data_IF_346778554029
#
_entry.id   IF_346778554029
#
_cell.length_a   1.000
_cell.length_b   1.000
_cell.length_c   1.000
_cell.angle_alpha   90.00
_cell.angle_beta   90.00
_cell.angle_gamma   90.00
#
_symmetry.space_group_name_H-M   'P 1'
#
loop_
_entity.id
_entity.type
_entity.pdbx_description
1 polymer ?
#
# COMPACT_ATOMS: atom_id res chain seq x y z
N UNK A 1 -14.08 -4.98 -2.02
CA UNK A 1 -12.72 -4.94 -2.01
C UNK A 1 -12.27 -3.94 -3.94
N UNK A 2 -11.93 -2.99 -3.36
CA UNK A 2 -11.00 -2.65 -4.59
C UNK A 2 -10.36 -2.62 -4.84
N UNK A 3 -9.95 -3.39 -6.19
CA UNK A 3 -8.85 -3.95 -7.05
C UNK A 3 -7.81 -3.30 -6.98
N UNK A 4 -6.57 -3.55 -6.54
CA UNK A 4 -5.77 -2.75 -6.41
C UNK A 4 -5.73 -2.54 -8.32
N UNK A 5 -5.19 -1.50 -8.52
CA UNK A 5 -5.49 -1.30 -10.35
C UNK A 5 -3.45 -2.56 -10.46
N UNK A 6 -4.16 -2.30 -11.34
CA UNK A 6 -3.48 -3.76 -12.53
C UNK A 6 -1.95 -3.39 -12.50
N UNK A 7 -0.85 -3.70 -11.66
CA UNK A 7 0.28 -3.29 -11.91
C UNK A 7 0.50 -4.37 -13.37
N UNK A 8 1.29 -3.86 -14.09
CA UNK A 8 1.53 -4.57 -15.55
C UNK A 8 2.78 -5.18 -15.10
N UNK A 9 3.58 -5.81 -14.13
CA UNK A 9 4.56 -6.53 -13.66
C UNK A 9 3.45 -7.95 -13.11
N UNK A 10 2.99 -8.22 -13.22
CA UNK A 10 1.87 -10.07 -12.52
C UNK A 10 2.33 -10.94 -13.64
N UNK A 11 3.57 -11.36 -13.58
CA UNK A 11 3.57 -12.86 -14.17
C UNK A 11 3.15 -13.82 -12.71
N UNK A 12 2.63 -14.83 -13.78
CA UNK A 12 2.05 -16.07 -13.15
C UNK A 12 2.38 -16.46 -11.84
N UNK A 13 1.55 -15.74 -10.51
CA UNK A 13 2.08 -15.66 -9.09
C UNK A 13 1.46 -17.27 -9.16
N UNK A 14 2.42 -18.30 -9.14
CA UNK A 14 2.09 -19.49 -8.92
C UNK A 14 2.69 -19.87 -6.91
N UNK A 15 3.67 -19.05 -6.26
CA UNK A 15 4.47 -18.90 -5.24
C UNK A 15 3.91 -17.83 -4.52
N UNK A 16 3.21 -17.99 -2.89
CA UNK A 16 2.83 -16.50 -1.99
C UNK A 16 4.19 -15.39 -1.87
N UNK A 17 5.22 -16.07 -2.47
CA UNK A 17 6.13 -15.39 -2.21
C UNK A 17 6.80 -13.91 -3.44
N UNK A 18 5.98 -14.33 -4.78
CA UNK A 18 5.93 -13.41 -5.42
C UNK A 18 5.68 -12.39 -5.21
N UNK A 19 6.35 -11.26 -5.50
CA UNK A 19 5.47 -9.47 -5.65
C UNK A 19 6.19 -9.51 -4.07
N UNK A 20 6.41 -9.93 -2.94
CA UNK A 20 7.01 -10.19 -1.59
C UNK A 20 8.10 -9.72 -1.31
N UNK A 21 9.42 -10.40 -2.08
CA UNK A 21 10.06 -10.24 -1.68
C UNK A 21 11.05 -9.16 -2.75
N UNK A 22 11.95 -8.51 -1.97
CA UNK A 22 12.59 -6.92 -3.09
C UNK A 22 13.86 -7.24 -2.57
N UNK A 23 14.71 -7.03 -3.71
CA UNK A 23 16.76 -6.68 -3.66
C UNK A 23 16.85 -5.55 -2.91
N UNK A 24 17.71 -4.98 -1.88
CA UNK A 24 17.44 -4.38 -1.55
C UNK A 24 18.88 -3.04 -2.26
N UNK A 25 19.34 -3.39 -2.89
CA UNK A 25 19.95 -2.85 -3.86
C UNK A 25 19.92 -2.00 -4.69
N UNK A 26 18.80 -3.16 -5.68
CA UNK A 26 18.35 -2.39 -7.23
C UNK A 26 16.54 -2.15 -6.96
N UNK A 27 16.19 -2.40 -5.75
CA UNK A 27 14.75 -2.87 -5.49
C UNK A 27 13.69 -3.73 -6.75
N UNK A 28 14.30 -4.45 -7.29
CA UNK A 28 13.52 -5.20 -8.33
C UNK A 28 13.05 -6.65 -7.45
N UNK A 29 11.86 -6.89 -7.43
CA UNK A 29 11.58 -8.46 -7.29
C UNK A 29 11.94 -9.39 -7.50
N UNK A 30 12.36 -10.42 -6.32
CA UNK A 30 13.02 -11.52 -6.40
C UNK A 30 11.87 -12.30 -7.42
N UNK A 31 12.48 -13.96 -7.88
CA UNK A 31 11.48 -14.48 -8.81
C UNK A 31 11.93 -15.48 -8.65
N UNK A 32 11.22 -16.89 -8.65
CA UNK A 32 11.84 -18.35 -8.62
C UNK A 32 12.31 -18.28 -9.83
N UNK A 33 13.17 -19.30 -9.70
CA UNK A 33 14.15 -19.99 -10.45
C UNK A 33 14.48 -21.18 -10.70
N UNK A 34 14.31 -22.53 -11.53
CA UNK A 34 14.44 -23.52 -11.30
C UNK A 34 16.18 -23.68 -11.66
N UNK A 35 16.82 -24.51 -10.36
CA UNK A 35 18.01 -25.35 -10.84
C UNK A 35 17.96 -26.43 -11.04
N UNK A 36 19.12 -27.26 -11.85
CA UNK A 36 19.11 -28.59 -12.41
C UNK A 36 17.92 -29.39 -12.58
N UNK A 37 16.95 -28.34 -13.30
CA UNK A 37 16.17 -28.78 -14.34
C UNK A 37 15.00 -30.18 -14.31
N UNK A 38 16.60 -31.20 -15.22
CA UNK A 38 16.38 -32.20 -15.25
C UNK A 38 16.87 -33.52 -14.65
N UNK A 39 17.40 -32.76 -13.44
CA UNK A 39 17.75 -34.07 -12.71
C UNK A 39 17.33 -34.41 -11.21
N UNK A 40 17.30 -35.49 -10.40
CA UNK A 40 16.91 -35.85 -9.14
C UNK A 40 17.19 -34.70 -8.36
N UNK A 41 18.13 -33.62 -8.71
CA UNK A 41 18.60 -32.40 -7.80
C UNK A 41 17.75 -31.15 -8.28
N UNK A 42 16.79 -31.58 -9.16
CA UNK A 42 15.79 -30.18 -9.40
C UNK A 42 15.63 -29.38 -8.25
N UNK A 43 15.92 -28.13 -7.81
CA UNK A 43 15.44 -27.11 -6.89
C UNK A 43 15.59 -26.00 -7.10
N UNK A 44 13.94 -25.22 -6.38
CA UNK A 44 13.41 -23.84 -6.71
C UNK A 44 14.54 -23.08 -5.83
N UNK A 45 15.01 -22.29 -6.58
CA UNK A 45 15.93 -20.86 -5.55
C UNK A 45 15.05 -19.40 -5.82
N UNK A 46 15.35 -18.60 -5.24
CA UNK A 46 14.58 -17.18 -5.72
C UNK A 46 15.62 -16.42 -5.19
N UNK A 47 15.97 -15.55 -6.19
CA UNK A 47 16.54 -14.76 -7.18
C UNK A 47 16.13 -13.22 -7.59
N UNK A 48 17.15 -12.65 -7.51
CA UNK A 48 17.03 -10.46 -7.67
C UNK A 48 16.68 -11.00 -8.74
N UNK A 49 15.83 -10.33 -9.69
CA UNK A 49 15.22 -10.29 -11.59
C UNK A 49 16.20 -9.52 -11.60
N UNK A 50 16.51 -8.31 -11.05
CA UNK A 50 17.35 -7.50 -11.81
C UNK A 50 18.83 -7.89 -11.64
N UNK A 51 19.01 -9.26 -11.15
CA UNK A 51 20.63 -9.57 -10.49
C UNK A 51 21.79 -9.30 -11.88
N UNK A 52 21.11 -8.98 -13.20
CA UNK A 52 22.20 -9.17 -14.36
C UNK A 52 22.02 -7.96 -15.47
N UNK A 53 20.90 -7.28 -14.57
CA UNK A 53 20.92 -5.61 -15.53
C UNK A 53 21.36 -4.58 -15.10
N UNK A 54 22.01 -3.73 -15.88
CA UNK A 54 22.65 -2.84 -16.06
C UNK A 54 24.71 -3.17 -15.75
N UNK A 55 25.13 -2.20 -15.42
CA UNK A 55 26.52 -2.04 -15.28
C UNK A 55 26.67 -2.65 -13.87
N UNK A 56 26.22 -2.34 -12.85
CA UNK A 56 26.50 -2.74 -11.55
C UNK A 56 25.99 -3.78 -11.23
N UNK A 57 26.01 -4.89 -10.70
CA UNK A 57 25.36 -6.07 -10.58
C UNK A 57 24.73 -6.07 -9.13
N UNK A 58 23.69 -6.32 -8.68
CA UNK A 58 22.64 -6.95 -7.65
C UNK A 58 23.77 -8.02 -6.91
N UNK A 59 24.39 -7.65 -5.89
CA UNK A 59 25.30 -8.68 -5.03
C UNK A 59 23.99 -9.51 -4.44
N UNK A 60 23.08 -9.15 -4.08
CA UNK A 60 22.31 -9.63 -2.76
C UNK A 60 22.22 -11.37 -2.87
N UNK A 61 22.16 -12.11 -1.84
CA UNK A 61 21.97 -14.04 -2.29
C UNK A 61 21.11 -13.83 -2.48
N UNK A 62 21.11 -15.36 -2.97
CA UNK A 62 19.44 -16.42 -3.18
C UNK A 62 19.34 -17.01 -2.13
N UNK A 63 17.79 -17.11 -2.18
CA UNK A 63 17.06 -17.59 -1.22
C UNK A 63 16.52 -19.32 -1.89
N UNK A 64 16.19 -20.11 -0.86
CA UNK A 64 15.77 -21.43 -0.87
C UNK A 64 14.34 -21.14 0.06
N UNK A 65 12.95 -21.74 -0.92
CA UNK A 65 11.80 -21.35 0.11
C UNK A 65 11.65 -21.81 1.09
N UNK A 66 12.59 -22.88 2.00
CA UNK A 66 12.66 -23.25 3.42
C UNK A 66 13.26 -22.30 4.11
N UNK A 67 14.20 -21.37 3.69
CA UNK A 67 15.13 -20.62 4.28
C UNK A 67 13.95 -19.49 4.35
N UNK A 68 13.23 -18.91 3.36
CA UNK A 68 11.85 -17.88 3.23
C UNK A 68 11.13 -18.53 4.35
N UNK A 69 11.01 -19.56 4.39
CA UNK A 69 9.88 -20.40 5.89
C UNK A 69 10.37 -20.11 6.87
N UNK A 70 11.40 -20.68 7.28
CA UNK A 70 12.01 -20.22 8.48
C UNK A 70 12.34 -19.05 9.20
N UNK A 71 13.32 -18.50 8.31
CA UNK A 71 13.50 -16.76 8.63
C UNK A 71 11.76 -16.07 9.35
N UNK A 72 11.00 -16.57 7.86
CA UNK A 72 9.66 -15.84 8.52
C UNK A 72 9.12 -16.37 9.77
N UNK A 73 9.53 -17.95 10.04
CA UNK A 73 8.64 -17.95 11.66
C UNK A 73 9.65 -17.22 12.14
N UNK A 74 10.87 -17.15 12.32
CA UNK A 74 11.77 -16.31 13.31
C UNK A 74 11.18 -15.10 13.49
N UNK A 75 11.43 -14.55 12.53
CA UNK A 75 10.87 -12.96 12.52
C UNK A 75 9.12 -13.02 12.86
N UNK A 76 8.41 -13.53 13.01
CA UNK A 76 6.98 -13.66 13.26
C UNK A 76 6.84 -13.69 14.96
N UNK A 77 7.98 -15.15 15.42
CA UNK A 77 8.07 -15.39 16.27
C UNK A 77 8.79 -14.18 17.37
N UNK A 78 9.77 -13.45 17.08
CA UNK A 78 10.04 -12.30 17.30
C UNK A 78 9.12 -11.37 17.50
N UNK A 79 8.36 -10.97 16.69
CA UNK A 79 7.17 -10.14 16.93
C UNK A 79 6.21 -10.28 17.81
N UNK A 80 5.97 -11.73 17.96
CA UNK A 80 5.08 -11.79 19.07
C UNK A 80 5.42 -12.53 20.40
N UNK A 81 6.36 -12.27 20.81
CA UNK A 81 7.44 -12.08 21.88
C UNK A 81 6.28 -10.90 23.23
N UNK A 82 5.95 -10.09 22.80
CA UNK A 82 5.20 -9.31 23.16
C UNK A 82 3.48 -8.99 22.69
N UNK A 83 2.87 -10.03 22.57
CA UNK A 83 1.85 -10.54 22.08
C UNK A 83 0.65 -9.35 22.25
N UNK A 84 0.52 -9.36 23.60
CA UNK A 84 -0.32 -8.44 23.98
C UNK A 84 -0.31 -6.84 23.84
N UNK A 85 0.95 -5.95 23.68
CA UNK A 85 1.60 -4.50 24.10
C UNK A 85 1.45 -4.21 22.15
N UNK A 86 1.68 -5.58 21.26
CA UNK A 86 1.54 -5.51 20.02
C UNK A 86 -0.06 -5.66 19.46
N UNK A 87 -1.06 -6.01 20.15
CA UNK A 87 -1.78 -5.89 19.90
C UNK A 87 -2.69 -4.79 20.76
N UNK A 88 -2.55 -4.17 22.07
CA UNK A 88 -2.74 -2.62 22.01
C UNK A 88 -2.25 -1.49 21.36
N UNK A 89 -1.10 -1.31 20.95
CA UNK A 89 -0.35 -0.55 20.13
C UNK A 89 -1.11 -0.33 18.43
N UNK A 90 -1.26 -1.91 18.38
CA UNK A 90 -2.17 -1.58 16.62
C UNK A 90 -3.38 -1.11 17.45
N UNK A 91 -4.49 -1.39 18.02
CA UNK A 91 -5.68 -0.78 18.18
C UNK A 91 -5.60 0.80 18.16
N UNK A 92 -4.63 1.38 18.92
CA UNK A 92 -4.48 2.79 19.11
C UNK A 92 -4.41 3.46 17.89
N UNK A 93 -3.43 2.91 16.60
CA UNK A 93 -2.95 2.96 15.59
C UNK A 93 -3.78 2.89 14.87
N UNK A 94 -4.84 2.12 14.62
CA UNK A 94 -6.25 1.46 13.90
C UNK A 94 -7.36 2.82 14.12
N UNK A 95 -7.38 2.81 15.54
CA UNK A 95 -8.80 3.87 15.31
C UNK A 95 -8.15 5.40 15.49
N UNK A 96 -6.60 5.53 15.41
CA UNK A 96 -6.65 7.26 15.01
C UNK A 96 -6.41 7.17 13.26
N UNK A 97 -6.03 5.72 13.17
CA UNK A 97 -6.30 5.82 10.98
C UNK A 97 -7.60 6.20 10.92
N UNK A 98 -9.02 5.04 11.80
CA UNK A 98 -10.47 5.02 11.27
C UNK A 98 -10.95 6.39 11.83
N UNK A 99 -10.47 7.48 12.24
CA UNK A 99 -11.11 8.85 12.53
C UNK A 99 -10.81 9.59 11.51
N UNK A 100 -11.97 9.96 10.56
CA UNK A 100 -11.31 10.41 9.41
C UNK A 100 -12.46 11.70 9.50
N UNK A 101 -12.95 11.85 11.03
CA UNK A 101 -13.86 13.17 11.19
C UNK A 101 -13.83 14.37 10.89
N UNK A 102 -12.55 14.91 10.82
CA UNK A 102 -11.72 15.87 10.55
C UNK A 102 -11.92 16.21 9.23
N UNK A 103 -11.57 15.28 8.21
CA UNK A 103 -11.16 14.76 6.67
C UNK A 103 -12.84 15.34 6.28
N UNK A 104 -13.48 14.52 7.34
CA UNK A 104 -15.08 14.38 6.37
C UNK A 104 -15.42 15.98 6.59
N UNK A 105 -15.12 16.60 7.60
CA UNK A 105 -15.77 18.13 8.23
C UNK A 105 -15.42 18.47 6.58
N UNK A 106 -13.77 18.59 6.26
CA UNK A 106 -13.40 19.60 5.45
C UNK A 106 -14.31 19.27 3.79
N UNK A 107 -14.15 18.15 3.66
CA UNK A 107 -15.29 17.65 2.74
C UNK A 107 -16.83 18.05 2.10
N UNK A 108 -17.48 18.18 3.72
CA UNK A 108 -18.35 18.82 3.83
C UNK A 108 -18.35 20.23 3.32
N UNK A 109 -17.33 20.81 3.73
CA UNK A 109 -17.41 22.29 3.84
C UNK A 109 -17.03 22.72 2.38
N UNK A 110 -16.69 21.97 1.71
CA UNK A 110 -15.73 21.85 0.47
C UNK A 110 -17.06 21.50 -0.85
N UNK A 111 -18.10 20.37 0.22
CA UNK A 111 -19.13 20.39 -0.93
C UNK A 111 -20.20 21.54 -0.87
N UNK A 112 -20.33 22.44 -0.18
CA UNK A 112 -20.93 23.74 0.28
C UNK A 112 -20.37 24.41 -0.35
N UNK A 113 -19.37 24.45 -0.31
CA UNK A 113 -18.82 26.01 -1.59
C UNK A 113 -18.60 25.68 -3.19
N UNK A 114 -18.78 24.07 -3.23
CA UNK A 114 -18.83 24.30 -4.37
C UNK A 114 -20.18 23.81 -5.16
N UNK A 115 -21.65 23.94 -4.63
CA UNK A 115 -22.69 23.95 -4.38
C UNK A 115 -22.78 25.80 -4.53
N UNK A 116 -22.49 26.64 -3.93
CA UNK A 116 -22.57 27.89 -4.11
C UNK A 116 -22.08 28.28 -5.31
N UNK A 117 -20.77 27.93 -5.83
CA UNK A 117 -20.30 28.22 -6.69
C UNK A 117 -20.55 27.65 -8.13
N UNK A 118 -21.37 26.69 -8.13
CA UNK A 118 -22.10 26.17 -9.30
C UNK A 118 -23.67 27.12 -9.24
N UNK A 119 -24.05 27.60 -8.21
CA UNK A 119 -25.04 28.66 -8.33
C UNK A 119 -25.08 30.05 -8.83
N UNK A 120 -23.55 30.21 -8.56
CA UNK A 120 -23.27 31.65 -8.90
C UNK A 120 -22.72 31.59 -10.58
N UNK A 121 -22.51 30.27 -11.27
CA UNK A 121 -22.78 30.02 -12.52
C UNK A 121 -23.90 30.01 -13.15
N UNK A 122 -24.58 29.22 -12.20
CA UNK A 122 -26.00 29.00 -12.94
C UNK A 122 -26.47 30.39 -13.21
N UNK A 123 -26.44 31.40 -12.12
CA UNK A 123 -27.25 32.77 -12.24
C UNK A 123 -26.53 33.52 -13.45
N UNK A 124 -24.80 33.55 -13.23
CA UNK A 124 -23.91 34.09 -14.04
C UNK A 124 -24.69 34.07 -15.64
N UNK A 125 -25.24 32.89 -16.12
CA UNK A 125 -25.36 32.45 -17.36
C UNK A 125 -26.93 33.38 -17.85
N UNK A 126 -27.64 32.92 -16.90
CA UNK A 126 -29.27 33.51 -16.44
C UNK A 126 -29.33 34.98 -16.64
N UNK A 127 -28.63 35.78 -16.03
CA UNK A 127 -28.21 37.19 -16.74
C UNK A 127 -27.88 37.99 -17.77
N UNK A 128 -26.78 36.95 -18.36
CA UNK A 128 -26.24 37.14 -19.25
C UNK A 128 -27.44 36.47 -20.74
N UNK A 129 -28.20 35.49 -20.63
CA UNK A 129 -29.82 35.22 -21.15
C UNK A 129 -30.48 36.71 -21.40
N UNK A 130 -30.71 37.18 -19.98
CA UNK A 130 -31.94 37.79 -19.63
C UNK A 130 -31.38 39.47 -20.09
N UNK A 131 -30.19 39.95 -20.01
CA UNK A 131 -29.86 40.90 -20.35
C UNK A 131 -28.86 41.19 -20.95
N UNK A 132 -28.74 41.94 -21.45
CA UNK A 132 -27.21 42.76 -23.12
C UNK A 132 -26.42 43.13 -21.79
N UNK A 133 -25.55 42.68 -21.23
CA UNK A 133 -24.26 42.39 -20.66
C UNK A 133 -23.17 43.03 -21.45
N UNK A 134 -22.11 43.50 -21.14
CA UNK A 134 -20.82 43.77 -21.16
C UNK A 134 -20.19 42.51 -21.36
N UNK A 135 -19.67 41.63 -22.97
CA UNK A 135 -19.40 40.19 -22.97
C UNK A 135 -17.94 40.04 -22.54
N UNK A 136 -17.10 41.10 -22.39
CA UNK A 136 -15.80 41.01 -21.80
C UNK A 136 -15.94 40.84 -20.19
N UNK A 137 -16.66 41.79 -19.60
CA UNK A 137 -17.12 41.81 -18.00
C UNK A 137 -17.38 40.26 -17.77
N UNK A 138 -18.48 39.68 -18.51
CA UNK A 138 -19.24 38.64 -18.26
C UNK A 138 -18.26 37.12 -18.20
N UNK A 139 -17.17 37.26 -19.23
CA UNK A 139 -16.46 36.51 -19.69
C UNK A 139 -15.24 35.96 -18.49
N UNK A 140 -14.85 36.88 -18.33
CA UNK A 140 -13.76 37.31 -17.38
C UNK A 140 -14.41 36.46 -16.15
N UNK A 141 -15.70 37.24 -15.09
CA UNK A 141 -16.55 36.74 -14.33
C UNK A 141 -16.85 35.21 -14.01
N UNK A 142 -17.42 34.75 -15.83
CA UNK A 142 -17.58 33.26 -15.75
C UNK A 142 -16.29 32.65 -15.50
N UNK A 143 -15.35 32.78 -16.16
CA UNK A 143 -14.21 31.94 -15.84
C UNK A 143 -13.65 31.91 -14.81
N UNK A 144 -13.68 33.14 -13.99
CA UNK A 144 -12.99 32.45 -12.74
C UNK A 144 -14.33 32.08 -11.58
N UNK A 145 -15.45 31.95 -12.18
CA UNK A 145 -16.10 30.72 -11.51
C UNK A 145 -15.94 29.63 -11.74
N UNK A 146 -15.52 29.15 -13.12
CA UNK A 146 -15.14 27.94 -13.51
C UNK A 146 -13.76 28.16 -12.52
N UNK A 147 -12.83 28.43 -12.85
CA UNK A 147 -11.53 27.89 -12.22
C UNK A 147 -11.77 27.79 -10.87
N UNK A 148 -12.47 28.54 -10.08
CA UNK A 148 -13.29 28.64 -8.71
C UNK A 148 -13.74 27.12 -8.51
N UNK A 149 -15.03 26.59 -8.98
CA UNK A 149 -15.12 25.55 -9.10
C UNK A 149 -14.33 23.80 -9.44
N UNK A 150 -13.20 24.17 -10.69
CA UNK A 150 -11.69 23.29 -10.51
C UNK A 150 -11.50 23.02 -9.16
N UNK A 151 -10.38 24.21 -8.92
CA UNK A 151 -9.60 24.54 -7.57
C UNK A 151 -10.40 23.54 -6.78
N UNK A 152 -11.69 23.81 -6.55
CA UNK A 152 -12.54 23.11 -5.42
C UNK A 152 -12.73 21.57 -5.72
N UNK A 153 -13.07 21.15 -6.84
CA UNK A 153 -13.45 19.97 -7.06
C UNK A 153 -11.80 19.50 -6.95
N UNK A 154 -10.72 19.50 -7.34
CA UNK A 154 -9.33 19.03 -6.75
C UNK A 154 -9.23 18.90 -5.67
N UNK A 155 -9.31 19.73 -5.23
CA UNK A 155 -9.34 20.01 -3.22
C UNK A 155 -9.90 18.56 -2.65
N UNK A 156 -11.50 19.07 -3.42
CA UNK A 156 -12.69 17.08 -3.12
C UNK A 156 -11.75 16.01 -3.04
N UNK A 157 -11.11 16.32 -4.45
CA UNK A 157 -10.38 14.96 -4.71
C UNK A 157 -9.13 14.42 -4.19
N UNK A 158 -8.34 15.34 -3.60
CA UNK A 158 -7.30 15.40 -2.94
C UNK A 158 -8.20 14.36 -1.18
N UNK A 159 -8.79 15.53 -0.51
CA UNK A 159 -9.05 14.70 0.63
C UNK A 159 -9.78 13.53 0.37
N UNK A 160 -10.80 13.08 -0.46
CA UNK A 160 -11.95 11.63 -0.68
C UNK A 160 -10.35 10.86 -0.64
N UNK A 161 -9.49 10.97 -1.71
CA UNK A 161 -8.25 10.01 -1.51
C UNK A 161 -7.64 9.79 -0.63
N UNK A 162 -7.08 11.21 0.47
CA UNK A 162 -6.78 10.68 1.51
C UNK A 162 -7.25 9.69 2.72
N UNK A 163 -8.64 10.33 2.53
CA UNK A 163 -9.41 9.56 3.87
C UNK A 163 -9.81 8.25 2.92
N UNK A 164 -10.09 7.76 1.93
CA UNK A 164 -10.13 6.20 1.35
C UNK A 164 -8.49 5.73 1.63
N UNK A 165 -7.31 5.95 1.66
CA UNK A 165 -6.17 5.81 2.15
C UNK A 165 -5.89 5.49 3.55
N UNK A 166 -6.27 6.47 3.86
CA UNK A 166 -6.67 5.93 5.93
C UNK A 166 -7.17 4.79 5.75
N UNK A 167 -8.36 4.72 5.50
CA UNK A 167 -9.28 3.59 5.73
C UNK A 167 -8.66 2.58 5.22
N UNK A 168 -8.42 2.49 4.26
CA UNK A 168 -7.59 1.03 3.56
C UNK A 168 -6.29 0.99 4.06
N UNK A 169 -5.64 1.56 5.10
CA UNK A 169 -4.71 1.20 6.26
C UNK A 169 -5.71 0.51 7.21
N UNK A 170 -5.73 1.27 7.40
CA UNK A 170 -7.14 0.95 8.53
C UNK A 170 -7.58 -0.54 8.77
N UNK A 171 -8.41 -0.22 7.50
CA UNK A 171 -8.75 -2.15 7.24
C UNK A 171 -7.19 -3.36 6.70
N UNK A 172 -6.04 -2.83 6.68
CA UNK A 172 -5.24 -4.17 6.37
C UNK A 172 -4.39 -3.97 8.09
N UNK A 173 -4.81 -3.13 8.49
CA UNK A 173 -4.31 -3.52 10.54
C UNK A 173 -5.49 -3.94 11.08
N UNK A 174 -6.55 -4.04 10.77
CA UNK A 174 -7.94 -4.88 11.16
C UNK A 174 -7.47 -6.47 10.99
N UNK A 175 -7.46 -6.15 9.67
CA UNK A 175 -6.75 -7.42 9.19
C UNK A 175 -5.48 -8.18 9.71
N UNK A 176 -4.50 -7.66 9.77
CA UNK A 176 -3.19 -8.10 10.59
C UNK A 176 -3.49 -8.30 12.14
N UNK A 177 -4.33 -7.61 12.76
CA UNK A 177 -4.85 -7.48 14.40
C UNK A 177 -5.62 -8.85 14.87
N UNK A 178 -6.79 -9.59 13.62
CA UNK A 178 -7.43 -10.41 13.80
C UNK A 178 -6.39 -11.51 13.62
N UNK A 179 -5.20 -11.79 12.61
CA UNK A 179 -4.20 -13.13 12.55
C UNK A 179 -4.11 -12.92 13.41
N UNK A 180 -3.17 -12.15 14.10
CA UNK A 180 -2.77 -12.21 15.30
C UNK A 180 -3.33 -12.69 16.99
N UNK A 181 -4.40 -12.43 16.56
CA UNK A 181 -5.42 -12.74 17.55
C UNK A 181 -5.81 -14.23 17.71
N UNK A 182 -6.13 -14.63 16.16
CA UNK A 182 -6.23 -16.47 15.97
C UNK A 182 -4.90 -16.95 15.81
N UNK A 183 -3.89 -16.90 16.15
CA UNK A 183 -2.80 -17.65 15.84
C UNK A 183 -2.62 -18.06 17.03
N UNK A 184 -2.13 -19.62 17.20
CA UNK A 184 -1.97 -20.24 18.47
C UNK A 184 -0.40 -19.64 18.57
N UNK A 185 0.02 -19.34 19.52
CA UNK A 185 1.48 -19.32 19.90
C UNK A 185 2.57 -20.16 20.17
N UNK A 186 1.67 -21.69 20.02
CA UNK A 186 2.69 -22.28 21.06
C UNK A 186 3.61 -22.99 19.84
N UNK A 187 3.36 -23.29 18.95
CA UNK A 187 3.90 -23.94 17.90
C UNK A 187 3.83 -23.22 15.84
N UNK A 188 4.44 -22.07 15.93
CA UNK A 188 4.71 -21.39 14.67
C UNK A 188 4.80 -22.11 13.73
N UNK A 189 4.18 -22.52 12.81
CA UNK A 189 4.92 -23.04 11.31
C UNK A 189 4.05 -22.28 10.64
N UNK A 190 5.25 -22.36 9.54
CA UNK A 190 4.61 -21.27 7.86
C UNK A 190 3.10 -21.76 8.06
N UNK A 191 2.72 -20.94 7.34
CA UNK A 191 1.38 -21.05 6.84
C UNK A 191 1.19 -19.80 5.52
N UNK A 192 0.94 -19.93 4.16
CA UNK A 192 0.64 -19.20 3.72
C UNK A 192 -0.37 -18.02 4.05
N UNK A 193 -1.58 -18.06 4.48
CA UNK A 193 -2.89 -17.46 4.91
C UNK A 193 -1.90 -16.29 5.58
N UNK A 194 -1.07 -16.84 6.74
CA UNK A 194 -0.45 -15.47 8.11
C UNK A 194 0.72 -15.35 7.24
N UNK A 195 1.29 -15.54 6.12
CA UNK A 195 2.54 -14.91 5.17
C UNK A 195 1.39 -13.71 4.28
N UNK A 196 0.42 -14.28 3.80
CA UNK A 196 0.06 -13.57 3.25
C UNK A 196 -0.88 -11.91 4.07
N UNK A 197 -1.25 -12.03 5.61
CA UNK A 197 -1.84 -11.47 6.32
C UNK A 197 -0.86 -10.60 6.96
N UNK A 198 0.02 -11.24 7.12
CA UNK A 198 0.88 -10.22 8.16
C UNK A 198 2.41 -9.68 7.16
N UNK A 199 2.67 -10.40 6.06
CA UNK A 199 3.83 -9.55 5.75
C UNK A 199 3.28 -8.33 4.93
N UNK A 200 4.11 -7.20 4.55
CA UNK A 200 3.74 -6.53 3.70
C UNK A 200 4.92 -6.69 2.69
N UNK A 201 6.24 -6.78 2.65
CA UNK A 201 7.05 -6.76 2.44
C UNK A 201 8.54 -7.32 2.84
N UNK A 202 9.36 -8.37 2.24
CA UNK A 202 10.82 -8.45 2.52
C UNK A 202 11.44 -7.86 1.61
N UNK A 203 12.80 -7.12 2.50
CA UNK A 203 13.73 -6.30 1.87
C UNK A 203 15.15 -7.60 1.93
N UNK A 204 15.72 -8.20 1.09
CA UNK A 204 17.02 -9.06 1.10
C UNK A 204 18.66 -7.74 0.79
N UNK A 205 19.28 -8.16 1.64
CA UNK A 205 20.74 -6.62 1.73
C UNK A 205 21.87 -7.75 0.94
N UNK A 206 22.27 -6.84 0.82
CA UNK A 206 23.67 -7.60 0.13
C UNK A 206 24.67 -8.30 1.32
N UNK A 207 24.26 -7.38 2.51
CA UNK A 207 25.02 -8.36 3.76
C UNK A 207 24.28 -9.22 4.61
N UNK A 208 23.81 -10.45 3.60
CA UNK A 208 23.18 -11.54 4.02
C UNK A 208 21.82 -11.06 5.13
N UNK A 209 21.34 -10.19 5.09
CA UNK A 209 20.07 -9.47 5.98
C UNK A 209 18.93 -9.71 5.24
N UNK A 210 18.03 -9.95 5.63
CA UNK A 210 16.43 -9.94 5.40
C UNK A 210 15.50 -9.14 6.36
N UNK A 211 14.86 -8.34 6.10
CA UNK A 211 14.13 -7.31 7.03
C UNK A 211 12.54 -7.78 6.16
N UNK A 212 11.85 -8.51 7.67
CA UNK A 212 10.64 -8.65 7.34
C UNK A 212 9.55 -7.20 7.71
N UNK A 213 9.11 -6.46 6.78
CA UNK A 213 8.12 -5.07 7.13
C UNK A 213 7.11 -6.03 7.13
N UNK A 214 5.93 -6.00 8.67
CA UNK A 214 4.66 -6.55 8.84
C UNK A 214 3.51 -5.37 8.89
N UNK A 215 2.58 -5.66 8.22
CA UNK A 215 1.37 -4.66 7.85
C UNK A 215 0.85 -3.96 8.43
N UNK A 216 1.58 -3.96 10.02
CA UNK A 216 1.55 -3.32 11.44
C UNK A 216 2.79 -1.92 11.08
N UNK A 217 3.26 -2.10 10.35
CA UNK A 217 4.49 -1.18 10.22
C UNK A 217 6.15 -1.58 10.92
N UNK A 218 6.11 -2.45 11.89
CA UNK A 218 6.72 -3.16 12.33
C UNK A 218 7.68 -4.05 11.37
N UNK A 219 9.66 -3.67 12.05
CA UNK A 219 10.30 -4.37 11.28
C UNK A 219 11.54 -5.24 11.94
N UNK A 220 11.06 -6.58 11.56
CA UNK A 220 12.48 -7.75 12.34
C UNK A 220 13.16 -7.76 10.90
N UNK A 221 14.28 -7.63 11.68
CA UNK A 221 16.04 -7.94 10.47
C UNK A 221 16.19 -9.76 11.39
N UNK A 222 16.37 -10.53 10.34
CA UNK A 222 16.96 -11.64 10.42
C UNK A 222 18.31 -11.91 9.60
N UNK A 223 19.49 -12.50 9.89
CA UNK A 223 20.53 -12.72 9.15
C UNK A 223 20.64 -14.21 8.90
N UNK A 224 20.95 -14.33 7.36
CA UNK A 224 20.79 -15.56 6.98
C UNK A 224 21.94 -16.47 7.35
#
# INVERSE_FOLDING_TARGET
>A
MKRRKSDPRRHNCQSPFSVKIICGDCSEYYGSKVWHSTSQYRRVIWQCNGKFKGKEKCRTPHLTEDHIKDYFVIALSTLLKNREALLEDGRVVKDELSDCSSIDTKIDKILQEMDVVSGLIKKCIDDNASQTLDQEAYTKRHDGLIERYEALKNKHAGYTREREERQFKADVLSGFLFEITELDCLDIVFNEKYWNRTIDHVTVYRDERLVFSFQNGNEISVEI
#
